data_IF_036664336015
#
_entry.id   IF_036664336015
#
_cell.length_a   1.000
_cell.length_b   1.000
_cell.length_c   1.000
_cell.angle_alpha   90.00
_cell.angle_beta   90.00
_cell.angle_gamma   90.00
#
_symmetry.space_group_name_H-M   'P 1'
#
loop_
_entity.id
_entity.type
_entity.pdbx_description
1 polymer ?
#
# COMPACT_ATOMS: atom_id res chain seq x y z
N UNK A 1 -3.45 16.86 13.83
CA UNK A 1 -2.48 16.19 12.53
C UNK A 1 -2.96 16.13 11.36
N UNK A 2 -2.60 17.26 10.42
CA UNK A 2 -2.96 17.48 9.18
C UNK A 2 -3.67 16.12 8.00
N UNK A 3 -4.69 15.60 7.83
CA UNK A 3 -5.15 14.82 7.23
C UNK A 3 -5.19 14.97 5.32
N UNK A 4 -4.53 15.96 5.10
CA UNK A 4 -4.24 15.92 3.54
C UNK A 4 -3.13 15.48 2.92
N UNK A 5 -3.19 13.99 2.98
CA UNK A 5 -2.38 13.31 2.19
C UNK A 5 -3.00 13.45 1.00
N UNK A 6 -2.04 13.75 0.03
CA UNK A 6 -2.01 13.51 -1.73
C UNK A 6 -1.82 12.40 -2.42
N UNK A 7 -2.91 12.43 -3.54
CA UNK A 7 -2.91 10.86 -4.19
C UNK A 7 -1.19 10.26 -4.45
N UNK A 8 -0.53 11.42 -5.09
CA UNK A 8 0.62 11.05 -5.00
C UNK A 8 1.83 10.42 -3.67
N UNK A 9 1.14 11.16 -2.82
CA UNK A 9 1.79 10.34 -1.20
C UNK A 9 2.15 9.22 -1.08
N UNK A 10 0.40 9.05 -1.18
CA UNK A 10 -0.20 7.60 -0.82
C UNK A 10 0.21 6.53 -2.05
N UNK A 11 0.16 7.16 -3.25
CA UNK A 11 1.01 6.42 -4.58
C UNK A 11 2.43 6.00 -3.92
N UNK A 12 3.26 7.22 -3.92
CA UNK A 12 4.55 6.47 -3.23
C UNK A 12 4.81 5.79 -2.13
N UNK A 13 4.08 6.21 -1.49
CA UNK A 13 3.74 5.20 -0.01
C UNK A 13 3.97 3.49 -0.34
N UNK A 14 2.51 3.36 -0.98
CA UNK A 14 2.40 2.27 -2.03
C UNK A 14 3.81 1.73 -2.18
N UNK A 15 4.27 2.72 -3.43
CA UNK A 15 5.48 1.79 -3.98
C UNK A 15 6.90 1.44 -2.79
N UNK A 16 6.99 2.46 -2.15
CA UNK A 16 7.88 2.44 -1.09
C UNK A 16 8.16 0.54 -0.14
N UNK A 17 6.58 0.81 0.08
CA UNK A 17 5.99 -0.91 0.94
C UNK A 17 6.15 -2.11 0.11
N UNK A 18 5.74 -1.95 -1.39
CA UNK A 18 5.83 -2.82 -2.09
C UNK A 18 7.18 -2.96 -2.38
N UNK A 19 8.39 -2.48 -2.56
CA UNK A 19 9.92 -2.39 -2.45
C UNK A 19 10.17 -3.40 -1.16
N UNK A 20 9.52 -2.46 -0.07
CA UNK A 20 9.76 -3.51 1.72
C UNK A 20 9.51 -4.88 1.64
N UNK A 21 7.83 -5.28 1.23
CA UNK A 21 7.63 -6.16 1.14
C UNK A 21 8.47 -7.50 -0.29
N UNK A 22 8.92 -6.66 -0.97
CA UNK A 22 9.67 -7.49 -2.13
C UNK A 22 11.39 -7.54 -1.51
N UNK A 23 11.49 -7.40 -0.75
CA UNK A 23 12.91 -7.00 -0.23
C UNK A 23 12.91 -8.22 0.99
N UNK A 24 12.00 -8.19 1.81
CA UNK A 24 11.70 -9.08 2.69
C UNK A 24 11.93 -10.56 2.45
N UNK A 25 10.78 -10.62 1.29
CA UNK A 25 10.79 -12.03 0.53
C UNK A 25 11.79 -12.38 -0.33
N UNK A 26 12.71 -11.67 -0.69
CA UNK A 26 13.74 -11.96 -1.51
C UNK A 26 14.74 -12.54 -0.32
N UNK A 27 14.95 -11.89 1.00
CA UNK A 27 16.06 -12.63 1.62
C UNK A 27 15.64 -13.82 2.41
N UNK A 28 16.64 -14.97 2.03
CA UNK A 28 16.55 -16.28 2.51
C UNK A 28 16.59 -16.17 3.37
N UNK A 29 15.29 -16.44 4.00
CA UNK A 29 14.83 -16.84 5.51
C UNK A 29 13.47 -16.31 5.87
N UNK A 30 13.10 -15.57 5.39
CA UNK A 30 11.77 -14.79 5.47
C UNK A 30 10.69 -15.53 5.11
N UNK A 31 9.33 -16.33 5.38
CA UNK A 31 8.73 -17.02 4.78
C UNK A 31 7.17 -15.68 4.99
N UNK A 32 6.46 -16.33 3.96
CA UNK A 32 5.54 -15.08 3.68
C UNK A 32 4.43 -15.31 4.68
N UNK A 33 4.78 -16.19 5.29
CA UNK A 33 3.88 -16.18 6.42
C UNK A 33 4.46 -15.56 7.76
N UNK A 34 6.24 -15.22 7.75
CA UNK A 34 6.32 -14.14 8.72
C UNK A 34 5.15 -12.76 9.12
N UNK A 35 5.33 -12.94 10.34
CA UNK A 35 4.75 -11.93 10.75
C UNK A 35 4.91 -10.18 10.45
N UNK A 36 6.03 -10.06 9.98
CA UNK A 36 6.60 -8.88 9.07
C UNK A 36 6.35 -8.48 7.59
N UNK A 37 5.83 -10.08 7.37
CA UNK A 37 5.17 -9.90 5.54
C UNK A 37 4.06 -9.37 5.53
N UNK A 38 2.88 -10.35 7.01
CA UNK A 38 1.75 -10.31 7.05
C UNK A 38 1.64 -8.47 7.24
N UNK A 39 2.24 -8.00 8.55
CA UNK A 39 2.25 -6.42 8.66
C UNK A 39 2.24 -5.52 7.42
N UNK A 40 3.27 -5.78 6.73
CA UNK A 40 3.35 -5.14 5.52
C UNK A 40 2.53 -5.40 4.34
N UNK A 41 2.02 -6.83 4.42
CA UNK A 41 0.92 -6.84 3.49
C UNK A 41 -0.29 -5.95 3.98
N UNK A 42 -0.40 -5.71 5.06
CA UNK A 42 -2.08 -5.71 5.86
C UNK A 42 -2.00 -4.36 5.35
N UNK A 43 -0.38 -3.48 5.83
CA UNK A 43 -0.56 -1.74 5.50
C UNK A 43 -0.41 -1.71 4.34
N UNK A 44 -0.04 -2.29 2.99
CA UNK A 44 -0.19 -1.96 1.69
C UNK A 44 -1.84 -2.00 1.45
N UNK A 45 -2.46 -3.06 1.74
CA UNK A 45 -4.09 -3.08 1.33
C UNK A 45 -4.70 -1.72 2.03
N UNK A 46 -4.57 -1.16 3.51
CA UNK A 46 -5.17 -0.25 3.65
C UNK A 46 -4.73 1.12 3.05
N UNK A 47 -3.22 0.92 2.77
CA UNK A 47 -2.95 2.33 1.22
C UNK A 47 -3.61 2.22 0.26
N UNK A 48 -4.03 0.87 -0.21
CA UNK A 48 -4.39 1.07 -1.95
C UNK A 48 -6.28 1.28 -1.70
N UNK A 49 -6.34 1.23 -0.80
CA UNK A 49 -8.05 1.35 -0.46
C UNK A 49 -8.06 2.87 0.37
N UNK A 50 -7.22 3.90 0.50
CA UNK A 50 -7.05 4.63 1.15
C UNK A 50 -7.01 5.51 -0.82
N UNK A 51 -5.75 4.80 -1.31
CA UNK A 51 -5.87 5.74 -2.37
C UNK A 51 -6.75 5.23 -3.85
N UNK A 52 -7.22 3.83 -3.46
CA UNK A 52 -8.75 4.14 -4.27
C UNK A 52 -9.68 4.95 -4.07
N UNK A 53 -9.87 4.88 -2.53
CA UNK A 53 -11.44 5.68 -2.42
C UNK A 53 -11.00 7.25 -2.62
N UNK A 54 -9.80 7.90 -2.59
CA UNK A 54 -9.15 9.19 -2.46
C UNK A 54 -9.11 9.92 -4.04
N UNK A 55 -8.84 8.43 -4.75
CA UNK A 55 -7.67 8.99 -6.16
C UNK A 55 -8.83 8.70 -7.04
N UNK A 56 -9.64 7.26 -6.78
CA UNK A 56 -10.07 6.89 -7.96
C UNK A 56 -10.98 6.86 -8.10
N UNK A 57 -11.83 7.43 -7.10
CA UNK A 57 -13.27 8.38 -6.90
C UNK A 57 -13.19 9.05 -8.41
N UNK A 58 -12.82 9.54 -9.24
CA UNK A 58 -12.89 10.17 -10.25
C UNK A 58 -13.45 9.61 -11.54
N UNK A 59 -13.53 8.20 -11.72
CA UNK A 59 -13.82 7.68 -13.16
C UNK A 59 -14.65 6.14 -12.69
N UNK A 60 -16.43 6.46 -13.04
CA UNK A 60 -17.30 4.96 -12.89
C UNK A 60 -17.98 5.51 -11.57
N UNK A 61 -19.45 5.95 -12.05
CA UNK A 61 -19.98 6.59 -13.62
C UNK A 61 -20.85 7.26 -13.34
N UNK A 62 -21.77 8.16 -14.45
CA UNK A 62 -22.00 7.57 -15.68
C UNK A 62 -23.25 6.91 -15.71
N UNK A 63 -24.60 7.99 -16.05
CA UNK A 63 -25.95 7.55 -16.28
C UNK A 63 -25.90 7.97 -17.95
#
# INVERSE_FOLDING_TARGET
MNKNRNCKTIKSEIELYKEKLNSAVKNEGISLVDKEVIELSQHLDELIVEYTKKCMKKTSGGD
#
